data_IF_494253437334
#
_entry.id   IF_494253437334
#
_cell.length_a   1.000
_cell.length_b   1.000
_cell.length_c   1.000
_cell.angle_alpha   90.00
_cell.angle_beta   90.00
_cell.angle_gamma   90.00
#
_symmetry.space_group_name_H-M   'P 1'
#
loop_
_entity.id
_entity.type
_entity.pdbx_description
1 polymer ?
#
# COMPACT_ATOMS: atom_id res chain seq x y z
N UNK A 1 -10.51 42.73 -34.43
CA UNK A 1 -11.34 42.44 -33.31
C UNK A 1 -11.97 41.13 -33.91
N UNK A 2 -11.99 39.71 -33.23
CA UNK A 2 -12.56 38.07 -33.20
C UNK A 2 -10.83 37.48 -33.43
N UNK A 3 -10.52 36.52 -32.92
CA UNK A 3 -11.15 35.39 -31.94
C UNK A 3 -10.67 35.46 -30.42
N UNK A 4 -11.37 35.95 -29.49
CA UNK A 4 -11.10 35.91 -28.37
C UNK A 4 -12.17 34.12 -27.93
N UNK A 5 -11.88 33.49 -28.19
CA UNK A 5 -12.08 31.77 -27.31
C UNK A 5 -11.49 30.65 -27.31
N UNK A 6 -10.21 30.97 -26.94
CA UNK A 6 -9.66 29.77 -26.21
C UNK A 6 -9.70 29.17 -24.52
N UNK A 7 -11.32 28.96 -24.61
CA UNK A 7 -11.92 28.31 -23.14
C UNK A 7 -10.26 27.27 -23.10
N UNK A 8 -9.74 27.63 -22.36
CA UNK A 8 -8.97 26.89 -20.89
C UNK A 8 -9.88 25.84 -21.32
N UNK A 9 -10.03 24.55 -21.21
CA UNK A 9 -9.83 23.68 -20.57
C UNK A 9 -9.41 23.54 -19.64
N UNK A 10 -10.49 22.94 -18.26
CA UNK A 10 -9.47 22.59 -17.26
C UNK A 10 -8.54 21.40 -17.42
N UNK A 11 -7.28 21.15 -16.67
CA UNK A 11 -6.61 20.12 -17.05
C UNK A 11 -7.24 18.40 -17.18
N UNK A 12 -8.35 18.36 -16.56
CA UNK A 12 -9.19 17.46 -16.81
C UNK A 12 -10.69 17.49 -17.15
N UNK A 13 -10.89 17.41 -18.52
CA UNK A 13 -11.84 16.72 -19.22
C UNK A 13 -11.66 15.49 -19.60
N UNK A 14 -12.29 14.53 -19.32
CA UNK A 14 -12.57 12.81 -19.49
C UNK A 14 -12.62 12.82 -21.01
N UNK A 15 -11.56 12.19 -21.55
CA UNK A 15 -11.67 12.17 -23.21
C UNK A 15 -12.82 10.64 -23.10
N UNK A 16 -13.09 10.17 -22.23
CA UNK A 16 -13.78 8.64 -22.49
C UNK A 16 -15.59 9.01 -22.13
N UNK A 17 -15.47 9.65 -22.92
CA UNK A 17 -17.30 8.88 -23.77
C UNK A 17 -17.32 8.15 -24.23
N UNK A 18 -16.20 7.41 -25.11
CA UNK A 18 -15.86 6.37 -25.52
C UNK A 18 -15.05 4.68 -25.00
N UNK A 19 -14.84 4.98 -23.51
CA UNK A 19 -14.57 3.85 -22.92
C UNK A 19 -15.16 4.11 -21.67
N UNK A 20 -16.41 3.46 -21.56
CA UNK A 20 -17.50 3.01 -20.64
C UNK A 20 -16.96 1.78 -19.83
N UNK A 21 -16.02 1.48 -18.87
CA UNK A 21 -15.85 0.23 -18.35
C UNK A 21 -17.28 0.09 -17.43
N UNK A 22 -17.80 -1.04 -18.11
CA UNK A 22 -19.24 -1.49 -17.02
C UNK A 22 -18.57 -2.45 -16.39
N UNK A 23 -19.61 -2.31 -15.50
CA UNK A 23 -19.28 -3.19 -14.07
C UNK A 23 -19.01 -4.88 -13.94
N UNK A 24 -19.41 -5.36 -15.07
CA UNK A 24 -18.43 -6.87 -15.04
C UNK A 24 -16.73 -6.71 -15.75
N UNK A 25 -16.58 -5.95 -16.00
CA UNK A 25 -15.20 -5.82 -16.19
C UNK A 25 -14.60 -6.11 -17.85
N UNK A 26 -15.67 -5.63 -18.60
CA UNK A 26 -15.29 -6.14 -20.02
C UNK A 26 -15.17 -4.89 -20.86
N UNK A 27 -14.46 -4.58 -21.63
CA UNK A 27 -14.29 -3.30 -22.31
C UNK A 27 -15.17 -3.80 -23.68
N UNK A 28 -16.53 -3.19 -23.84
CA UNK A 28 -17.55 -3.59 -25.07
C UNK A 28 -17.54 -2.19 -25.67
N UNK A 29 -17.00 -1.69 -27.16
CA UNK A 29 -17.23 -1.09 -27.63
C UNK A 29 -18.64 -0.73 -28.34
N UNK A 30 -19.26 -0.06 -27.51
CA UNK A 30 -20.79 0.66 -27.98
C UNK A 30 -20.55 1.51 -29.64
N UNK A 31 -20.60 0.62 -31.02
CA UNK A 31 -21.41 0.37 -31.65
C UNK A 31 -22.90 0.95 -31.94
N UNK A 32 -22.83 1.92 -31.80
CA UNK A 32 -24.17 2.92 -32.17
C UNK A 32 -24.33 2.88 -33.71
N UNK A 33 -24.93 2.05 -34.22
CA UNK A 33 -25.20 2.39 -35.58
C UNK A 33 -26.13 3.27 -35.62
N UNK A 34 -25.93 5.13 -36.34
CA UNK A 34 -27.20 5.89 -36.66
C UNK A 34 -26.21 6.33 -37.76
N UNK A 35 -26.53 6.63 -38.87
CA UNK A 35 -26.41 8.11 -40.24
C UNK A 35 -25.03 8.63 -40.30
N UNK A 36 -24.20 8.28 -41.33
CA UNK A 36 -23.37 9.00 -41.91
C UNK A 36 -22.68 10.32 -41.38
N UNK A 37 -21.67 10.11 -41.88
CA UNK A 37 -20.72 11.19 -42.19
C UNK A 37 -19.28 10.82 -42.18
N UNK A 38 -18.73 10.73 -42.97
CA UNK A 38 -17.31 10.92 -43.27
C UNK A 38 -16.64 11.68 -42.77
N UNK A 39 -15.93 11.01 -41.50
CA UNK A 39 -14.30 11.99 -40.90
C UNK A 39 -13.37 10.87 -40.19
N UNK A 40 -12.69 10.44 -41.51
CA UNK A 40 -11.35 9.75 -40.90
C UNK A 40 -10.36 10.76 -40.26
N UNK A 41 -10.94 10.44 -38.85
CA UNK A 41 -9.86 12.17 -37.94
C UNK A 41 -8.80 11.19 -37.53
N UNK A 42 -8.12 10.27 -38.87
CA UNK A 42 -6.64 10.11 -37.87
C UNK A 42 -6.33 11.45 -37.43
N UNK A 43 -6.59 11.17 -35.81
CA UNK A 43 -5.81 12.77 -35.09
C UNK A 43 -3.92 12.13 -35.48
N UNK A 44 -3.37 13.89 -35.60
CA UNK A 44 -1.91 13.76 -36.16
C UNK A 44 -1.60 13.50 -34.65
N UNK A 45 -0.57 12.50 -34.69
CA UNK A 45 0.55 11.85 -34.11
C UNK A 45 0.89 13.32 -32.83
N UNK A 46 1.13 14.67 -33.14
CA UNK A 46 2.21 15.49 -32.90
C UNK A 46 2.12 16.38 -32.14
N UNK A 47 0.11 15.81 -31.69
CA UNK A 47 -0.22 16.76 -30.66
C UNK A 47 -0.89 15.41 -29.07
N UNK A 48 0.03 14.42 -29.47
CA UNK A 48 -0.28 13.55 -28.06
C UNK A 48 0.33 14.05 -27.06
N UNK A 49 0.73 15.39 -26.75
CA UNK A 49 2.20 15.31 -25.82
C UNK A 49 1.24 15.11 -24.02
N UNK A 50 0.13 14.27 -23.74
CA UNK A 50 -0.24 13.46 -23.02
C UNK A 50 -1.95 12.89 -22.69
N UNK A 51 -2.03 11.72 -22.89
CA UNK A 51 -3.33 11.10 -22.33
C UNK A 51 -3.26 10.45 -20.91
N UNK A 52 -3.90 11.57 -20.14
CA UNK A 52 -4.45 11.41 -18.77
C UNK A 52 -5.61 10.83 -18.84
N UNK A 53 -5.72 9.43 -18.99
CA UNK A 53 -7.00 8.27 -18.80
C UNK A 53 -7.76 8.02 -17.22
N UNK A 54 -8.45 8.57 -16.84
CA UNK A 54 -8.91 8.43 -15.25
C UNK A 54 -9.95 7.14 -16.23
N UNK A 55 -9.73 6.42 -15.37
CA UNK A 55 -11.00 4.71 -15.51
C UNK A 55 -11.56 4.36 -14.04
N UNK A 56 -12.99 5.09 -13.75
CA UNK A 56 -13.46 4.88 -12.67
C UNK A 56 -13.54 3.39 -12.22
N UNK A 57 -13.09 3.25 -11.22
CA UNK A 57 -12.76 1.66 -10.62
C UNK A 57 -14.33 1.55 -9.79
N UNK A 58 -15.13 0.92 -10.40
CA UNK A 58 -15.95 0.57 -9.86
C UNK A 58 -16.94 1.72 -8.48
N UNK A 59 -17.96 1.80 -8.26
CA UNK A 59 -18.99 2.30 -6.82
C UNK A 59 -18.75 1.63 -5.98
N UNK A 60 -18.01 2.07 -5.27
CA UNK A 60 -18.26 0.99 -3.85
C UNK A 60 -18.58 1.58 -2.52
N UNK A 61 -19.93 1.04 -2.56
CA UNK A 61 -20.82 1.00 -1.25
C UNK A 61 -20.34 0.32 0.07
N UNK A 62 -20.37 1.32 1.09
CA UNK A 62 -20.12 0.80 2.49
C UNK A 62 -20.91 -0.39 2.57
N UNK A 63 -20.38 -1.59 3.01
CA UNK A 63 -21.33 -2.50 3.01
C UNK A 63 -22.14 -2.38 4.75
N UNK A 64 -22.06 -1.20 5.59
CA UNK A 64 -21.91 -1.05 7.06
C UNK A 64 -23.06 0.16 6.88
N UNK A 65 -22.44 1.15 6.11
CA UNK A 65 -23.32 2.42 6.08
C UNK A 65 -24.17 2.64 4.85
N UNK A 66 -24.78 1.73 3.77
CA UNK A 66 -24.82 1.90 2.24
C UNK A 66 -24.25 3.37 1.53
N UNK A 67 -23.83 4.21 2.31
CA UNK A 67 -23.18 5.00 1.67
C UNK A 67 -22.00 5.07 0.48
N UNK A 68 -22.31 6.01 -0.95
CA UNK A 68 -21.63 5.84 -1.87
C UNK A 68 -20.30 5.93 -1.24
N UNK A 69 -19.64 5.56 -1.39
CA UNK A 69 -17.81 6.16 -1.23
C UNK A 69 -17.70 7.25 -2.83
N UNK A 70 -16.71 7.65 -2.23
CA UNK A 70 -16.04 8.39 -4.09
C UNK A 70 -15.54 7.32 -4.49
N UNK A 71 -15.83 7.95 -6.25
CA UNK A 71 -15.58 6.54 -7.15
C UNK A 71 -13.80 6.70 -7.53
N UNK A 72 -13.57 5.35 -7.29
CA UNK A 72 -11.81 5.34 -7.27
C UNK A 72 -11.64 5.38 -8.30
N UNK A 73 -10.54 6.16 -9.19
CA UNK A 73 -9.94 6.32 -10.14
C UNK A 73 -8.60 5.35 -10.32
N UNK A 74 -8.84 4.46 -11.32
CA UNK A 74 -7.32 4.31 -12.38
C UNK A 74 -6.58 5.82 -12.98
N UNK A 75 -5.77 6.10 -12.48
CA UNK A 75 -5.36 7.06 -13.70
C UNK A 75 -3.84 6.59 -13.95
N UNK A 76 -3.99 6.86 -15.38
CA UNK A 76 -3.09 6.52 -16.17
C UNK A 76 -2.33 7.58 -16.97
N UNK A 77 -1.23 7.75 -16.79
CA UNK A 77 -0.26 8.25 -18.17
C UNK A 77 0.02 7.53 -18.93
N UNK A 78 0.15 7.69 -21.01
CA UNK A 78 0.85 7.18 -21.86
C UNK A 78 1.82 8.26 -22.13
N UNK A 79 3.18 7.24 -22.12
CA UNK A 79 4.05 7.88 -23.11
C UNK A 79 4.89 7.22 -24.11
N UNK A 80 5.58 7.68 -24.93
CA UNK A 80 6.14 7.31 -25.95
C UNK A 80 8.30 7.76 -25.77
N UNK A 81 8.72 7.09 -26.46
CA UNK A 81 10.04 7.09 -26.38
C UNK A 81 10.55 9.12 -26.82
N UNK A 82 9.88 9.42 -27.31
CA UNK A 82 10.09 11.29 -27.46
C UNK A 82 9.80 11.77 -26.15
N UNK A 83 9.30 10.95 -25.29
CA UNK A 83 8.89 12.00 -24.11
C UNK A 83 10.42 12.26 -22.92
N UNK A 84 10.80 11.61 -23.22
CA UNK A 84 12.21 10.68 -22.67
C UNK A 84 13.75 11.61 -23.48
N UNK A 85 13.42 12.51 -24.50
CA UNK A 85 14.40 13.01 -25.30
C UNK A 85 15.00 14.16 -24.15
N UNK A 86 16.06 14.43 -24.32
CA UNK A 86 16.52 15.29 -23.42
C UNK A 86 15.96 16.82 -22.78
N UNK A 87 15.57 17.52 -24.05
CA UNK A 87 14.58 18.23 -24.08
C UNK A 87 13.30 18.22 -23.43
N UNK A 88 12.90 17.16 -22.67
CA UNK A 88 11.73 16.74 -22.48
C UNK A 88 11.72 16.17 -21.07
N UNK A 89 12.73 15.44 -20.66
CA UNK A 89 12.84 14.36 -19.63
C UNK A 89 12.43 15.24 -18.27
N UNK A 90 12.81 16.76 -17.89
CA UNK A 90 12.51 17.31 -17.07
C UNK A 90 11.18 17.86 -16.76
N UNK A 91 10.82 18.06 -17.79
CA UNK A 91 9.52 18.06 -17.92
C UNK A 91 8.12 17.21 -17.83
N UNK A 92 8.77 15.98 -18.00
CA UNK A 92 8.04 14.38 -17.86
C UNK A 92 7.99 13.79 -16.72
N UNK A 93 9.48 14.04 -16.05
CA UNK A 93 9.40 14.07 -14.65
C UNK A 93 9.02 15.04 -13.86
N UNK A 94 8.72 16.41 -14.38
CA UNK A 94 7.84 17.26 -13.26
C UNK A 94 6.27 17.08 -13.24
N UNK A 95 6.01 16.82 -14.48
CA UNK A 95 4.69 15.89 -14.35
C UNK A 95 4.06 14.64 -13.56
N UNK A 96 5.59 14.03 -13.91
CA UNK A 96 5.05 12.55 -13.17
C UNK A 96 4.71 12.84 -11.62
N UNK A 97 5.62 13.81 -10.80
CA UNK A 97 5.32 14.09 -9.61
C UNK A 97 3.71 14.63 -9.69
N UNK A 98 3.88 15.80 -10.45
CA UNK A 98 2.33 16.72 -10.54
C UNK A 98 1.33 15.96 -9.96
N UNK A 99 1.38 14.64 -10.97
CA UNK A 99 0.04 13.70 -10.81
C UNK A 99 0.40 12.84 -9.09
N UNK A 100 1.68 12.53 -8.79
CA UNK A 100 1.49 12.05 -7.36
C UNK A 100 1.12 12.85 -6.32
N UNK A 101 1.13 13.95 -6.69
CA UNK A 101 1.30 15.01 -5.58
C UNK A 101 -0.38 15.30 -5.53
N UNK A 102 -1.39 14.82 -6.34
CA UNK A 102 -2.71 15.04 -6.08
C UNK A 102 -3.22 14.90 -4.58
N UNK A 103 -4.11 15.48 -3.82
CA UNK A 103 -4.76 15.30 -2.57
C UNK A 103 -5.51 14.05 -3.07
N UNK A 104 -5.79 13.76 -3.35
CA UNK A 104 -6.90 11.92 -3.93
C UNK A 104 -5.81 11.06 -3.80
N UNK A 105 -4.86 11.24 -3.89
CA UNK A 105 -3.88 9.97 -4.38
C UNK A 105 -3.91 8.69 -3.41
N UNK A 106 -4.24 8.98 -2.09
CA UNK A 106 -4.76 8.07 -1.00
C UNK A 106 -5.36 6.78 -1.45
N UNK A 107 -6.34 7.41 -2.71
CA UNK A 107 -7.50 6.42 -3.03
C UNK A 107 -7.90 6.13 -4.56
N UNK A 108 -6.71 6.48 -5.40
CA UNK A 108 -6.33 6.66 -6.56
C UNK A 108 -4.92 5.84 -6.96
N UNK A 109 -5.17 5.08 -7.73
CA UNK A 109 -4.36 4.35 -8.10
C UNK A 109 -3.16 5.06 -9.66
N UNK A 110 -2.15 4.63 -9.40
CA UNK A 110 -1.81 5.43 -10.24
C UNK A 110 -0.60 4.79 -11.57
N UNK A 111 -0.54 5.06 -13.02
CA UNK A 111 -0.03 3.51 -13.32
C UNK A 111 0.66 4.62 -15.25
N UNK A 112 1.64 3.98 -15.18
CA UNK A 112 2.41 5.12 -16.45
C UNK A 112 2.30 3.67 -17.61
N UNK A 113 1.67 4.06 -18.81
CA UNK A 113 2.02 3.02 -19.81
C UNK A 113 2.73 3.98 -20.99
N UNK A 114 4.39 2.96 -21.44
CA UNK A 114 5.34 3.18 -21.76
C UNK A 114 5.25 2.62 -23.20
N UNK A 115 5.09 3.13 -24.32
CA UNK A 115 5.45 2.64 -26.32
C UNK A 115 6.40 2.61 -26.05
N UNK A 116 6.85 1.20 -26.70
CA UNK A 116 8.10 0.84 -26.79
C UNK A 116 8.46 0.41 -28.10
N UNK A 117 7.53 0.20 -29.10
CA UNK A 117 7.47 0.37 -30.67
C UNK A 117 6.77 1.65 -30.97
N UNK A 118 6.83 2.87 -30.65
CA UNK A 118 6.15 3.63 -31.38
C UNK A 118 5.23 3.40 -32.88
N UNK A 119 4.15 3.85 -33.53
CA UNK A 119 3.52 3.40 -35.20
C UNK A 119 5.05 4.02 -35.91
N UNK A 120 5.34 3.76 -36.62
CA UNK A 120 6.40 4.80 -37.32
C UNK A 120 5.05 5.54 -38.37
N UNK A 121 5.31 6.86 -37.81
CA UNK A 121 4.52 8.00 -38.78
C UNK A 121 3.91 7.65 -40.15
N UNK A 122 3.28 7.82 -40.21
CA UNK A 122 2.52 7.85 -41.96
C UNK A 122 2.73 8.79 -42.49
N UNK A 123 3.64 9.71 -41.83
CA UNK A 123 4.54 10.75 -42.59
C UNK A 123 5.02 10.44 -43.82
N UNK A 124 5.14 10.58 -44.93
CA UNK A 124 5.35 10.48 -46.30
C UNK A 124 6.72 10.39 -46.33
N UNK A 125 8.03 9.73 -46.09
CA UNK A 125 9.19 9.77 -45.89
C UNK A 125 9.58 10.31 -46.89
N UNK A 126 10.07 11.34 -48.03
CA UNK A 126 10.57 11.63 -48.96
C UNK A 126 11.54 10.57 -49.44
N UNK A 127 12.15 9.29 -50.66
CA UNK A 127 12.82 8.57 -51.01
C UNK A 127 14.21 8.53 -50.70
N UNK A 128 14.80 10.18 -50.61
CA UNK A 128 16.00 10.32 -50.07
C UNK A 128 16.32 9.70 -48.72
N UNK A 129 15.52 9.66 -48.07
CA UNK A 129 15.77 9.31 -46.84
C UNK A 129 15.75 7.81 -46.67
N UNK A 130 15.52 7.54 -47.56
CA UNK A 130 15.18 5.63 -47.53
C UNK A 130 16.63 5.21 -48.18
N UNK A 131 16.93 6.29 -49.21
CA UNK A 131 18.67 5.58 -49.73
C UNK A 131 19.71 5.73 -48.51
N UNK A 132 19.71 6.29 -47.49
CA UNK A 132 20.51 6.38 -46.39
C UNK A 132 20.75 5.30 -45.65
N UNK A 133 19.57 4.74 -45.27
CA UNK A 133 19.46 3.30 -44.21
C UNK A 133 19.43 2.18 -45.08
N UNK A 134 20.08 2.13 -45.88
CA UNK A 134 20.80 0.79 -46.06
C UNK A 134 21.93 0.28 -45.53
N UNK A 135 21.58 -0.57 -44.34
CA UNK A 135 21.84 -1.22 -42.87
C UNK A 135 21.15 -1.51 -41.91
N UNK A 136 20.70 -2.29 -41.80
CA UNK A 136 19.93 -2.96 -39.95
C UNK A 136 18.61 -2.53 -40.03
N UNK A 137 17.19 -2.31 -41.35
CA UNK A 137 16.12 -1.40 -40.91
C UNK A 137 15.21 -2.35 -40.25
N UNK A 138 15.35 -2.88 -39.33
CA UNK A 138 14.45 -4.02 -38.72
C UNK A 138 14.06 -3.52 -36.89
N UNK A 139 15.32 -3.55 -36.04
CA UNK A 139 15.69 -3.39 -34.90
C UNK A 139 16.10 -2.17 -34.18
N UNK A 140 16.13 -1.09 -35.21
CA UNK A 140 16.55 0.20 -34.63
C UNK A 140 16.18 0.66 -33.63
N UNK A 141 14.55 1.01 -34.00
CA UNK A 141 13.26 1.65 -33.45
C UNK A 141 12.94 0.59 -32.15
N UNK A 142 12.60 -0.34 -31.90
CA UNK A 142 12.51 -0.92 -30.66
C UNK A 142 13.43 -1.36 -29.68
N UNK A 143 14.87 -1.27 -30.43
CA UNK A 143 15.77 -1.14 -29.25
C UNK A 143 15.92 0.75 -28.85
N UNK A 144 15.96 1.74 -29.80
CA UNK A 144 15.50 2.81 -29.14
C UNK A 144 14.14 3.47 -27.89
N UNK A 145 12.82 2.63 -28.16
CA UNK A 145 12.28 2.62 -27.08
C UNK A 145 12.65 1.87 -25.89
N UNK A 146 12.89 0.41 -26.12
CA UNK A 146 13.54 -0.21 -24.97
C UNK A 146 14.66 0.85 -24.08
N UNK A 147 15.31 1.57 -24.43
CA UNK A 147 16.72 2.41 -23.94
C UNK A 147 15.90 3.50 -23.08
N UNK A 148 14.75 3.73 -24.13
CA UNK A 148 13.85 5.38 -23.86
C UNK A 148 13.31 4.65 -22.37
N UNK A 149 12.61 3.47 -22.29
CA UNK A 149 12.08 2.61 -21.20
C UNK A 149 13.29 2.80 -19.65
N UNK A 150 13.57 1.86 -20.03
CA UNK A 150 15.00 1.94 -19.10
C UNK A 150 15.72 3.51 -18.60
N UNK A 151 15.62 4.45 -19.50
CA UNK A 151 15.71 5.83 -18.93
C UNK A 151 14.84 6.05 -17.94
N UNK A 152 13.91 6.44 -18.22
CA UNK A 152 12.60 6.62 -17.57
C UNK A 152 12.99 5.95 -15.74
N UNK A 153 12.71 4.70 -15.99
CA UNK A 153 13.38 3.91 -14.47
C UNK A 153 14.25 4.24 -14.35
N UNK A 154 15.39 4.86 -14.77
CA UNK A 154 16.67 4.99 -13.65
C UNK A 154 16.39 6.68 -13.63
N UNK A 155 15.44 7.65 -13.95
CA UNK A 155 15.68 8.74 -14.10
C UNK A 155 14.38 9.33 -13.00
N UNK A 156 13.21 8.24 -12.62
CA UNK A 156 12.43 7.98 -11.64
C UNK A 156 12.93 7.69 -10.23
N UNK A 157 13.97 6.92 -10.44
CA UNK A 157 15.09 6.43 -9.20
C UNK A 157 15.51 7.67 -8.43
N UNK A 158 16.58 8.07 -9.63
CA UNK A 158 17.16 9.48 -9.00
C UNK A 158 16.32 10.38 -8.76
N UNK A 159 15.62 10.80 -9.34
CA UNK A 159 14.82 12.22 -8.80
C UNK A 159 13.59 11.81 -7.69
N UNK A 160 13.99 10.21 -7.15
CA UNK A 160 13.18 10.09 -5.80
C UNK A 160 11.85 10.05 -5.98
N UNK A 161 11.09 10.05 -7.04
CA UNK A 161 9.94 9.76 -7.07
C UNK A 161 9.18 8.49 -6.56
N UNK A 162 8.08 8.48 -5.99
CA UNK A 162 7.21 7.62 -4.92
C UNK A 162 7.20 6.59 -6.21
N UNK A 163 7.19 4.97 -5.94
CA UNK A 163 7.32 4.13 -6.17
C UNK A 163 5.59 3.74 -7.10
N UNK A 164 5.57 4.02 -8.85
CA UNK A 164 4.64 4.38 -9.72
C UNK A 164 4.82 2.89 -10.52
N UNK A 165 3.77 1.90 -11.29
CA UNK A 165 3.84 1.07 -12.10
C UNK A 165 4.06 1.09 -13.32
N UNK A 166 5.23 1.41 -13.57
CA UNK A 166 5.63 1.38 -15.21
C UNK A 166 5.36 -0.14 -16.01
N UNK A 167 4.39 0.30 -17.56
CA UNK A 167 4.05 -0.99 -17.53
C UNK A 167 4.26 -0.99 -19.54
N UNK A 168 5.15 -1.52 -19.75
CA UNK A 168 5.59 -1.51 -20.76
C UNK A 168 4.28 -1.55 -21.94
N UNK A 169 4.58 -1.44 -23.43
CA UNK A 169 3.31 -1.18 -24.43
C UNK A 169 4.22 -1.95 -25.47
N UNK A 170 4.03 -3.12 -26.14
CA UNK A 170 4.57 -3.12 -27.52
C UNK A 170 3.74 -2.44 -28.76
N UNK A 171 2.51 -2.49 -28.31
CA UNK A 171 2.06 -2.87 -29.50
C UNK A 171 0.34 -1.51 -29.11
N UNK A 172 -0.14 -0.95 -29.74
CA UNK A 172 -1.11 -0.07 -29.31
C UNK A 172 -2.59 -0.91 -29.17
N UNK A 173 -2.38 -1.95 -30.06
CA UNK A 173 -3.79 -3.07 -30.36
C UNK A 173 -3.91 -3.32 -28.54
N UNK A 174 -2.47 -3.67 -28.29
CA UNK A 174 -2.55 -4.14 -26.67
C UNK A 174 -3.27 -3.66 -25.60
N UNK A 175 -3.58 -1.85 -25.92
CA UNK A 175 -3.24 -1.39 -24.47
C UNK A 175 -4.84 -1.40 -23.87
N UNK A 176 -6.10 -1.84 -24.28
CA UNK A 176 -7.11 -2.13 -23.60
C UNK A 176 -6.78 -3.18 -22.65
N UNK A 177 -6.04 -4.94 -23.50
CA UNK A 177 -5.82 -6.22 -23.09
C UNK A 177 -5.01 -5.77 -21.09
N UNK A 178 -4.19 -4.74 -21.60
CA UNK A 178 -2.89 -4.54 -20.61
C UNK A 178 -3.63 -3.45 -19.30
N UNK A 179 -4.48 -2.69 -19.95
CA UNK A 179 -5.67 -1.79 -18.75
C UNK A 179 -6.08 -2.69 -18.05
N UNK A 180 -7.18 -3.18 -18.78
CA UNK A 180 -8.01 -4.60 -18.25
C UNK A 180 -6.80 -5.42 -16.89
N UNK A 181 -5.79 -5.83 -17.31
CA UNK A 181 -4.93 -6.75 -16.79
C UNK A 181 -4.62 -5.87 -15.67
N UNK A 182 -4.19 -5.02 -15.64
CA UNK A 182 -3.89 -4.21 -14.43
C UNK A 182 -4.61 -3.48 -13.44
N UNK A 183 -5.88 -3.18 -13.97
CA UNK A 183 -6.61 -2.70 -13.15
C UNK A 183 -7.69 -3.73 -12.34
N UNK A 184 -7.41 -5.11 -12.69
CA UNK A 184 -7.58 -6.35 -12.43
C UNK A 184 -6.84 -6.44 -11.40
N UNK A 185 -5.35 -6.33 -11.53
CA UNK A 185 -4.11 -7.33 -10.35
C UNK A 185 -4.68 -5.70 -9.52
N UNK A 186 -4.43 -4.45 -9.68
CA UNK A 186 -4.66 -3.39 -8.33
C UNK A 186 -5.68 -3.67 -7.84
N UNK A 187 -6.49 -4.07 -8.00
CA UNK A 187 -7.88 -4.74 -7.74
C UNK A 187 -8.01 -5.87 -6.67
N UNK A 188 -7.24 -7.06 -6.91
CA UNK A 188 -6.84 -7.81 -6.41
C UNK A 188 -5.87 -7.94 -5.21
N UNK A 189 -4.35 -6.86 -5.80
CA UNK A 189 -3.59 -6.38 -4.90
C UNK A 189 -4.28 -6.31 -3.43
N UNK A 190 -5.27 -5.65 -3.56
CA UNK A 190 -5.65 -5.01 -2.29
C UNK A 190 -6.14 -6.02 -1.27
N UNK A 191 -5.08 -6.13 -0.03
CA UNK A 191 -5.94 -7.40 0.60
C UNK A 191 -7.22 -7.28 0.80
N UNK A 192 -8.07 -7.86 0.49
CA UNK A 192 -9.81 -7.86 0.92
C UNK A 192 -8.95 -8.25 2.63
N UNK A 193 -9.52 -7.38 2.92
CA UNK A 193 -9.09 -7.10 4.57
C UNK A 193 -8.96 -8.49 5.16
N UNK A 194 -7.47 -8.92 5.42
CA UNK A 194 -7.38 -10.70 5.78
C UNK A 194 -8.87 -10.91 6.53
N UNK A 195 -9.54 -12.06 6.42
CA UNK A 195 -10.65 -12.30 7.65
C UNK A 195 -9.95 -11.88 8.96
N UNK A 196 -10.19 -11.54 9.63
CA UNK A 196 -9.52 -10.39 10.76
C UNK A 196 -8.67 -11.98 11.22
N UNK A 197 -7.40 -12.06 11.00
CA UNK A 197 -6.82 -12.80 11.97
C UNK A 197 -7.33 -12.27 12.97
N UNK A 198 -8.37 -13.12 13.96
CA UNK A 198 -8.61 -12.14 15.39
C UNK A 198 -7.31 -12.58 15.80
N UNK A 199 -6.25 -12.15 16.02
CA UNK A 199 -5.11 -12.07 16.72
C UNK A 199 -5.27 -11.98 18.11
N UNK A 200 -6.01 -13.33 18.68
CA UNK A 200 -6.55 -13.13 19.81
C UNK A 200 -5.40 -12.71 20.83
N UNK A 201 -6.13 -11.48 22.02
CA UNK A 201 -5.69 -11.32 23.00
C UNK A 201 -4.75 -12.14 23.33
N UNK A 202 -5.04 -13.39 23.58
CA UNK A 202 -3.90 -14.30 23.84
C UNK A 202 -2.52 -14.29 23.15
N UNK A 203 -2.81 -14.28 21.74
CA UNK A 203 -1.64 -14.53 20.70
C UNK A 203 -1.13 -13.11 21.10
N UNK A 204 -1.83 -11.72 21.21
CA UNK A 204 -1.09 -10.28 21.47
C UNK A 204 0.06 -10.75 22.72
N UNK A 205 -0.83 -10.99 23.54
CA UNK A 205 0.16 -11.28 25.37
C UNK A 205 1.24 -11.73 25.15
N UNK A 206 1.33 -13.24 24.04
CA UNK A 206 2.50 -13.85 23.65
C UNK A 206 3.93 -13.23 22.87
N UNK A 207 3.36 -12.30 22.36
CA UNK A 207 4.29 -10.81 21.99
C UNK A 207 4.52 -9.68 23.18
N UNK A 208 4.46 -10.10 23.62
CA UNK A 208 4.83 -9.07 24.57
C UNK A 208 5.98 -9.24 25.62
N UNK A 209 6.83 -9.76 24.86
CA UNK A 209 8.20 -9.99 26.10
C UNK A 209 9.57 -9.31 24.58
N UNK A 210 10.25 -9.02 25.21
CA UNK A 210 11.89 -8.60 24.37
C UNK A 210 12.32 -9.61 23.41
N UNK A 211 12.35 -10.53 23.83
CA UNK A 211 12.60 -12.17 22.82
C UNK A 211 13.07 -12.70 23.39
N UNK A 212 12.83 -13.99 23.68
CA UNK A 212 11.79 -14.58 22.74
C UNK A 212 10.66 -14.79 22.63
N UNK A 213 9.87 -14.56 22.24
CA UNK A 213 8.11 -14.66 22.60
C UNK A 213 7.82 -16.19 23.68
N UNK A 214 6.85 -14.90 24.14
CA UNK A 214 6.34 -15.62 25.76
C UNK A 214 5.81 -16.87 25.64
N UNK A 215 6.32 -18.01 26.53
CA UNK A 215 5.26 -19.63 26.43
C UNK A 215 4.41 -19.39 26.61
N UNK A 216 3.34 -20.09 26.14
CA UNK A 216 1.90 -20.48 25.99
C UNK A 216 1.37 -20.34 27.58
N UNK A 217 2.29 -21.18 28.28
CA UNK A 217 2.27 -21.77 30.06
C UNK A 217 1.95 -20.42 30.22
N UNK A 218 3.21 -19.37 30.60
CA UNK A 218 2.98 -18.53 31.06
C UNK A 218 2.25 -17.18 30.31
N UNK A 219 1.64 -17.20 29.15
CA UNK A 219 0.36 -16.11 29.25
C UNK A 219 -0.87 -16.67 29.35
N UNK A 220 -0.86 -18.27 29.53
CA UNK A 220 -2.17 -18.43 30.33
C UNK A 220 -1.90 -18.33 31.75
N UNK A 221 -0.87 -18.25 33.01
CA UNK A 221 -0.78 -18.01 33.99
C UNK A 221 -1.11 -16.20 34.13
N UNK A 222 -0.51 -15.43 33.40
CA UNK A 222 -0.66 -13.70 32.96
C UNK A 222 -2.25 -13.99 32.82
N UNK A 223 -3.09 -14.64 32.53
CA UNK A 223 -4.63 -14.54 31.92
C UNK A 223 -5.15 -14.75 32.69
N UNK A 224 -4.56 -15.93 33.85
CA UNK A 224 -5.27 -16.11 35.33
C UNK A 224 -5.01 -14.96 36.63
N UNK A 225 -3.93 -14.61 36.56
CA UNK A 225 -3.71 -13.35 37.92
C UNK A 225 -4.17 -12.06 37.53
N UNK A 226 -3.80 -11.62 36.20
CA UNK A 226 -4.43 -10.23 35.79
C UNK A 226 -5.48 -9.77 34.88
N UNK A 227 -6.52 -9.16 35.00
CA UNK A 227 -7.71 -8.55 34.59
C UNK A 227 -7.38 -8.83 33.16
N UNK A 228 -6.57 -7.62 32.82
CA UNK A 228 -6.47 -7.68 31.85
C UNK A 228 -5.09 -7.12 31.34
N UNK A 229 -4.02 -6.79 29.99
CA UNK A 229 -3.02 -6.41 29.87
C UNK A 229 -2.97 -4.81 30.21
N UNK A 230 -3.48 -3.91 30.45
CA UNK A 230 -3.75 -2.86 31.36
C UNK A 230 -3.41 -2.97 32.82
N UNK A 231 -4.16 -3.97 33.64
CA UNK A 231 -3.77 -4.15 34.60
C UNK A 231 -2.56 -5.21 34.96
N UNK A 232 -1.86 -5.66 33.95
CA UNK A 232 -0.58 -6.33 33.93
C UNK A 232 0.31 -5.01 33.56
N UNK A 233 0.79 -4.41 32.87
CA UNK A 233 1.23 -3.31 32.83
C UNK A 233 1.60 -2.40 34.04
N UNK A 234 0.32 -1.99 34.50
CA UNK A 234 0.86 -1.07 35.84
C UNK A 234 1.26 -2.12 36.79
N UNK A 235 0.48 -3.43 36.76
CA UNK A 235 0.97 -4.20 37.83
C UNK A 235 2.61 -4.27 37.83
N UNK A 236 3.17 -4.35 36.46
CA UNK A 236 4.47 -4.40 36.24
C UNK A 236 5.73 -3.22 36.33
N UNK A 237 5.06 -1.98 36.25
CA UNK A 237 5.56 -0.25 36.35
C UNK A 237 5.74 0.05 37.90
N UNK A 238 4.82 -0.44 38.56
CA UNK A 238 4.37 -0.17 40.13
C UNK A 238 5.48 -0.69 40.78
N UNK A 239 5.89 -2.31 40.36
CA UNK A 239 6.97 -2.53 41.10
C UNK A 239 8.09 -1.88 41.23
N UNK A 240 8.50 -1.41 42.16
CA UNK A 240 9.23 -0.58 42.83
C UNK A 240 10.90 -1.92 43.00
N UNK A 241 12.15 -1.58 41.95
CA UNK A 241 12.73 -2.95 41.56
C UNK A 241 13.44 -2.84 43.18
N UNK A 242 12.81 -4.00 43.64
CA UNK A 242 14.25 -4.01 45.32
C UNK A 242 15.14 -4.86 44.56
N UNK A 243 16.47 -4.12 44.88
CA UNK A 243 17.62 -4.56 44.19
C UNK A 243 17.59 -6.09 44.95
N UNK A 244 17.74 -6.74 44.06
CA UNK A 244 18.12 -8.51 44.21
C UNK A 244 19.65 -8.13 45.29
N UNK A 245 19.21 -8.09 46.79
CA UNK A 245 20.08 -8.30 47.97
C UNK A 245 20.20 -9.92 47.77
N UNK A 246 20.90 -10.27 46.87
CA UNK A 246 21.81 -11.54 46.68
C UNK A 246 21.97 -12.27 48.53
N UNK A 247 20.91 -12.84 49.05
CA UNK A 247 21.32 -13.21 50.19
C UNK A 247 21.01 -15.30 50.08
N UNK A 248 22.16 -15.44 49.89
CA UNK A 248 22.87 -16.57 49.50
C UNK A 248 22.76 -16.67 51.35
N UNK A 249 21.89 -18.11 52.21
CA UNK A 249 22.08 -18.56 53.10
C UNK A 249 20.78 -19.56 53.70
N UNK A 250 21.54 -20.94 53.76
CA UNK A 250 20.44 -21.72 53.52
C UNK A 250 20.61 -22.17 55.28
N UNK A 251 19.62 -21.73 55.72
CA UNK A 251 18.90 -22.40 57.35
C UNK A 251 18.11 -21.58 57.80
N UNK A 252 16.93 -22.73 58.30
CA UNK A 252 16.12 -22.36 59.76
C UNK A 252 14.74 -22.48 59.61
N UNK A 253 14.50 -23.73 59.38
CA UNK A 253 13.19 -24.23 59.98
C UNK A 253 11.96 -23.54 60.16
N UNK A 254 11.01 -24.35 59.59
CA UNK A 254 9.59 -24.91 60.32
C UNK A 254 8.57 -24.05 61.16
N UNK A 255 7.73 -24.71 61.14
CA UNK A 255 6.21 -24.46 61.73
C UNK A 255 5.47 -23.34 61.16
N UNK A 256 3.90 -23.57 60.16
CA UNK A 256 3.40 -22.75 59.81
C UNK A 256 2.51 -23.55 58.46
N UNK A 257 2.41 -24.50 58.55
CA UNK A 257 1.39 -25.31 57.71
C UNK A 257 0.25 -24.48 57.32
N UNK A 258 -0.35 -23.57 56.10
CA UNK A 258 -1.18 -22.82 55.46
C UNK A 258 -1.41 -23.70 53.97
N UNK A 259 -2.26 -24.50 54.53
CA UNK A 259 -3.29 -24.61 53.36
C UNK A 259 -3.33 -24.12 52.06
N UNK A 260 -3.02 -24.44 50.61
CA UNK A 260 -3.50 -23.83 49.31
C UNK A 260 -4.80 -24.26 49.49
N UNK A 261 -5.63 -23.62 50.09
CA UNK A 261 -7.21 -23.69 49.40
C UNK A 261 -8.08 -22.76 50.35
N UNK A 262 -8.10 -21.57 50.28
CA UNK A 262 -9.31 -20.80 50.67
C UNK A 262 -9.02 -19.57 50.34
N UNK A 263 -10.38 -20.14 48.79
CA UNK A 263 -10.88 -18.49 48.35
C UNK A 263 -12.24 -17.88 49.63
N UNK A 264 -11.15 -16.94 49.85
CA UNK A 264 -12.10 -15.83 51.05
C UNK A 264 -12.42 -15.04 50.37
N UNK A 265 -14.12 -15.18 50.06
CA UNK A 265 -15.07 -13.89 49.76
C UNK A 265 -14.47 -12.60 50.95
N UNK A 266 -14.30 -11.55 50.62
CA UNK A 266 -14.06 -10.44 51.67
C UNK A 266 -13.36 -9.21 50.87
N UNK A 267 -14.67 -8.19 50.91
CA UNK A 267 -14.35 -6.87 50.50
C UNK A 267 -14.65 -6.50 48.88
N UNK A 268 -14.89 -5.71 48.66
CA UNK A 268 -15.59 -5.29 46.99
C UNK A 268 -14.65 -4.24 46.66
N UNK A 269 -13.45 -3.76 47.71
CA UNK A 269 -12.11 -3.14 46.80
C UNK A 269 -10.95 -3.18 46.68
N UNK A 270 -11.04 -4.57 46.93
CA UNK A 270 -9.62 -5.34 46.54
C UNK A 270 -9.37 -5.25 45.05
N UNK A 271 -8.78 -4.83 45.09
CA UNK A 271 -7.77 -5.07 44.19
C UNK A 271 -6.25 -5.49 44.52
N UNK A 272 -5.90 -6.62 44.21
CA UNK A 272 -4.89 -7.15 44.95
C UNK A 272 -3.72 -6.46 44.42
N UNK A 273 -3.05 -6.39 45.44
CA UNK A 273 -2.04 -5.87 45.53
C UNK A 273 -0.92 -5.95 44.45
N UNK A 274 -0.23 -4.50 43.66
CA UNK A 274 0.26 -5.26 42.50
C UNK A 274 1.15 -5.86 42.61
N UNK A 275 2.15 -5.91 43.80
CA UNK A 275 3.42 -6.36 44.30
C UNK A 275 3.04 -8.30 44.16
N UNK A 276 2.18 -8.71 44.96
CA UNK A 276 1.07 -9.15 45.42
C UNK A 276 1.00 -10.26 43.91
N UNK A 277 0.77 -9.24 43.03
CA UNK A 277 0.05 -10.33 41.48
C UNK A 277 2.17 -10.73 41.12
N UNK A 278 2.75 -9.68 40.67
CA UNK A 278 3.75 -9.78 40.19
C UNK A 278 4.34 -10.91 40.98
N UNK A 279 4.72 -11.31 42.39
CA UNK A 279 5.27 -11.87 42.91
C UNK A 279 4.39 -13.59 42.92
N UNK A 280 3.29 -13.58 42.42
CA UNK A 280 2.18 -14.80 42.37
C UNK A 280 3.33 -15.27 41.03
N UNK A 281 3.27 -14.33 39.96
CA UNK A 281 3.73 -14.65 38.53
C UNK A 281 5.03 -15.26 38.79
N UNK A 282 6.44 -14.66 39.67
CA UNK A 282 7.67 -15.32 39.50
C UNK A 282 7.45 -16.52 40.27
N UNK A 283 6.36 -16.78 41.04
CA UNK A 283 6.29 -18.05 42.13
C UNK A 283 5.93 -18.99 41.57
N UNK A 284 4.83 -18.64 39.67
CA UNK A 284 4.58 -19.98 39.05
C UNK A 284 5.36 -19.87 37.94
N UNK A 285 5.96 -19.43 37.31
CA UNK A 285 6.66 -19.10 35.90
C UNK A 285 7.73 -19.23 36.19
N UNK A 286 8.35 -18.98 37.66
CA UNK A 286 10.16 -18.73 37.52
C UNK A 286 10.50 -17.30 37.55
N UNK A 287 11.29 -16.75 38.12
CA UNK A 287 12.24 -15.91 38.15
C UNK A 287 12.49 -15.02 37.13
N UNK A 288 12.98 -15.71 36.21
CA UNK A 288 13.60 -15.13 35.00
C UNK A 288 12.72 -15.00 34.01
N UNK A 289 11.98 -15.88 33.54
CA UNK A 289 10.57 -15.74 32.95
C UNK A 289 9.48 -14.47 33.50
N UNK A 290 9.11 -14.65 34.78
CA UNK A 290 8.37 -13.67 35.01
C UNK A 290 9.32 -12.40 35.86
N UNK A 291 11.07 -12.35 35.17
CA UNK A 291 11.54 -10.99 35.26
C UNK A 291 11.15 -10.36 33.71
N UNK A 292 11.15 -11.18 32.61
CA UNK A 292 11.86 -10.97 31.27
C UNK A 292 9.73 -9.98 31.29
N UNK A 293 8.84 -10.54 31.44
CA UNK A 293 7.24 -9.96 31.51
C UNK A 293 7.28 -8.51 31.92
N UNK A 294 7.95 -8.83 33.26
CA UNK A 294 8.03 -7.30 33.79
C UNK A 294 9.03 -6.25 33.46
N UNK A 295 10.12 -6.26 32.71
CA UNK A 295 10.96 -5.45 31.98
C UNK A 295 10.29 -5.23 31.25
N UNK A 296 10.09 -6.07 30.08
CA UNK A 296 9.06 -5.51 28.73
C UNK A 296 8.44 -4.66 28.93
N UNK A 297 7.25 -4.70 29.96
CA UNK A 297 5.99 -3.86 29.97
C UNK A 297 6.49 -2.71 31.08
N UNK A 298 7.99 -2.66 31.79
CA UNK A 298 8.56 -1.68 32.39
C UNK A 298 8.81 -0.53 31.27
N UNK A 299 9.55 -0.85 30.02
CA UNK A 299 10.35 -0.34 29.13
C UNK A 299 9.29 0.13 27.76
N UNK A 300 8.37 -0.49 27.56
CA UNK A 300 7.14 0.00 26.82
C UNK A 300 6.13 0.55 27.15
N UNK A 301 5.55 0.22 28.58
CA UNK A 301 4.52 0.90 29.12
C UNK A 301 4.99 2.42 29.38
N UNK A 302 5.24 3.32 28.76
CA UNK A 302 5.20 5.05 29.34
C UNK A 302 3.78 5.49 29.47
N UNK A 303 3.56 5.94 30.66
CA UNK A 303 2.20 6.40 31.09
C UNK A 303 2.59 8.45 30.84
N UNK A 304 1.81 7.92 29.75
CA UNK A 304 0.95 10.01 29.40
C UNK A 304 -0.04 10.53 30.20
#
# INVERSE_FOLDING_TARGET
MFCASLRRRPPFAPICNNLTLTASGGLQGKQTTLHHQHTTNAYPENQLTTHDIAIPSGTNIDPRTGTKLSARHLRILLFAPSAISDKNLEATIARIKGLLTLPDVEQNDHAIIFLLCPPRNTTFHSAKFSLQTTGNDGDGDTTAGVLAYIRLQVELRNHKVPPIAVLPLCQLDSLPSLIQKHAAATSKQRPKTAPPSKTTRFELLTQCTAAPPMQEQTAYVCTDIFKDLRDLAQSSVNVTAVPALASSSPSVRAAGGRNPLYLGEGDEKGGADPERKVRMLRDMVGEEEGGDVVDFWREEFVVE
#
